data_IF_903545598844
#
_entry.id   IF_903545598844
#
_cell.length_a   1.000
_cell.length_b   1.000
_cell.length_c   1.000
_cell.angle_alpha   90.00
_cell.angle_beta   90.00
_cell.angle_gamma   90.00
#
_symmetry.space_group_name_H-M   'P 1'
#
loop_
_entity.id
_entity.type
_entity.pdbx_description
1 polymer ?
#
# COMPACT_ATOMS: atom_id res chain seq x y z
N UNK A 1 -20.67 -9.92 19.61
CA UNK A 1 -20.29 -8.53 19.77
C UNK A 1 -20.94 -7.46 20.92
N UNK A 2 -20.23 -7.15 21.45
CA UNK A 2 -20.43 -5.74 22.45
C UNK A 2 -20.37 -4.15 21.43
N UNK A 3 -22.04 -3.53 21.75
CA UNK A 3 -22.21 -2.63 21.27
C UNK A 3 -21.63 -1.67 22.35
N UNK A 4 -20.51 -1.57 23.00
CA UNK A 4 -20.21 -0.60 24.02
C UNK A 4 -19.46 0.40 23.25
N UNK A 5 -18.63 -1.02 22.42
CA UNK A 5 -17.40 -0.20 21.59
C UNK A 5 -18.07 0.43 20.55
N UNK A 6 -18.88 0.63 20.13
CA UNK A 6 -19.60 1.71 18.93
C UNK A 6 -19.11 3.36 18.52
N UNK A 7 -18.45 4.10 18.18
CA UNK A 7 -18.17 5.25 17.44
C UNK A 7 -20.02 5.89 17.89
N UNK A 8 -20.61 6.78 18.45
CA UNK A 8 -21.84 7.39 18.36
C UNK A 8 -21.50 8.55 17.57
N UNK A 9 -22.34 9.05 16.73
CA UNK A 9 -22.39 10.04 15.90
C UNK A 9 -24.04 10.94 16.97
N UNK A 10 -23.97 11.68 17.31
CA UNK A 10 -25.14 12.40 17.77
C UNK A 10 -26.24 12.82 16.52
N UNK A 11 -27.41 12.48 16.68
CA UNK A 11 -28.61 13.05 15.97
C UNK A 11 -28.95 14.58 16.48
N UNK A 12 -29.70 15.30 15.42
CA UNK A 12 -30.00 16.34 16.05
C UNK A 12 -30.86 16.46 16.83
N UNK A 13 -31.33 17.37 18.04
CA UNK A 13 -31.96 17.41 18.82
C UNK A 13 -33.09 18.15 18.42
N UNK A 14 -34.41 18.04 18.18
CA UNK A 14 -35.16 19.39 17.38
C UNK A 14 -35.65 20.16 18.43
N UNK A 15 -35.52 20.48 19.80
CA UNK A 15 -35.59 21.41 20.83
C UNK A 15 -35.00 22.37 21.00
N UNK A 16 -33.62 22.28 20.54
CA UNK A 16 -32.90 23.52 20.73
C UNK A 16 -32.46 23.89 18.87
N UNK A 17 -32.29 25.19 18.84
CA UNK A 17 -32.18 26.21 18.31
C UNK A 17 -30.82 25.84 17.43
N UNK A 18 -29.95 25.88 18.31
CA UNK A 18 -28.62 26.31 18.38
C UNK A 18 -27.56 25.12 18.26
N UNK A 19 -27.68 23.62 17.93
CA UNK A 19 -27.14 22.18 18.19
C UNK A 19 -27.43 21.61 17.38
N UNK A 20 -27.55 21.10 15.62
CA UNK A 20 -27.31 20.86 14.58
C UNK A 20 -26.11 19.72 14.80
N UNK A 21 -26.71 18.48 15.15
CA UNK A 21 -26.41 17.45 15.05
C UNK A 21 -26.40 16.39 13.71
N UNK A 22 -26.26 15.30 13.88
CA UNK A 22 -26.63 14.74 12.45
C UNK A 22 -28.29 14.08 11.89
N UNK A 23 -28.05 14.37 10.65
CA UNK A 23 -29.13 15.12 9.93
C UNK A 23 -29.81 13.32 9.08
N UNK A 24 -30.28 12.69 9.01
CA UNK A 24 -30.58 11.22 7.82
C UNK A 24 -30.38 12.74 6.42
N UNK A 25 -29.68 11.61 5.97
CA UNK A 25 -28.71 11.73 4.78
C UNK A 25 -27.47 12.55 4.78
N UNK A 26 -27.16 12.65 5.72
CA UNK A 26 -25.35 13.63 6.18
C UNK A 26 -24.54 12.51 5.58
N UNK A 27 -23.47 13.08 5.08
CA UNK A 27 -22.32 11.83 5.17
C UNK A 27 -21.31 12.33 6.29
N UNK A 28 -20.88 11.26 6.67
CA UNK A 28 -19.56 10.89 7.79
C UNK A 28 -18.62 10.38 6.76
N UNK A 29 -17.79 11.39 7.34
CA UNK A 29 -16.53 10.97 7.07
C UNK A 29 -15.73 10.86 7.85
N UNK A 30 -14.64 9.88 7.35
CA UNK A 30 -13.33 9.64 8.69
C UNK A 30 -12.13 9.88 8.40
N UNK A 31 -11.53 11.19 9.03
CA UNK A 31 -10.30 11.16 8.52
C UNK A 31 -9.23 10.70 9.91
N UNK A 32 -7.95 10.31 9.29
CA UNK A 32 -6.77 9.78 10.05
C UNK A 32 -5.44 10.45 10.11
N UNK A 33 -5.16 11.05 10.76
CA UNK A 33 -4.06 12.54 11.02
C UNK A 33 -4.13 13.11 10.31
N UNK A 34 -5.57 13.62 9.62
CA UNK A 34 -5.95 14.86 8.88
C UNK A 34 -5.46 14.33 7.68
N UNK A 35 -5.63 13.06 7.22
CA UNK A 35 -6.20 12.28 5.85
C UNK A 35 -7.17 11.68 5.74
N UNK A 36 -7.87 11.43 4.75
CA UNK A 36 -9.36 11.03 4.36
C UNK A 36 -9.30 9.51 4.36
N UNK A 37 -9.93 8.70 4.88
CA UNK A 37 -9.81 7.19 5.12
C UNK A 37 -10.16 6.66 3.93
N UNK A 38 -11.38 7.45 3.27
CA UNK A 38 -11.26 6.46 1.86
C UNK A 38 -12.88 5.99 2.01
N UNK A 39 -13.49 5.69 3.12
CA UNK A 39 -15.09 5.26 3.69
C UNK A 39 -15.83 6.26 4.08
N UNK A 40 -16.64 6.44 3.09
CA UNK A 40 -18.24 6.97 3.80
C UNK A 40 -19.10 6.15 4.30
N UNK A 41 -19.77 7.01 4.93
CA UNK A 41 -21.07 6.22 5.54
C UNK A 41 -22.20 7.23 5.35
N UNK A 42 -23.13 7.08 5.17
CA UNK A 42 -25.11 7.86 5.26
C UNK A 42 -25.32 8.25 6.27
N UNK A 43 -25.90 9.06 7.41
CA UNK A 43 -26.00 9.09 8.39
C UNK A 43 -27.34 8.64 8.00
N UNK A 44 -28.41 7.93 9.39
CA UNK A 44 -29.58 7.50 9.55
C UNK A 44 -29.63 7.18 11.07
N UNK A 45 -30.63 7.81 11.68
CA UNK A 45 -30.99 7.81 13.16
C UNK A 45 -31.31 6.91 13.77
N UNK A 46 -31.24 6.02 14.62
CA UNK A 46 -30.88 4.70 15.62
C UNK A 46 -30.53 3.59 14.73
N UNK A 47 -29.40 3.80 13.50
CA UNK A 47 -29.16 2.62 12.84
C UNK A 47 -27.62 2.53 13.36
N UNK A 48 -26.88 1.49 12.42
CA UNK A 48 -25.38 1.02 13.11
C UNK A 48 -25.09 0.71 11.53
N UNK A 49 -23.76 1.41 10.99
CA UNK A 49 -23.20 1.22 10.01
C UNK A 49 -21.72 0.89 10.15
N UNK A 50 -21.37 0.12 9.27
CA UNK A 50 -19.85 -0.42 9.52
C UNK A 50 -18.61 0.44 8.18
N UNK A 51 -18.14 1.37 8.90
CA UNK A 51 -17.00 1.62 8.08
C UNK A 51 -15.70 0.81 8.08
N UNK A 52 -15.40 0.38 7.04
CA UNK A 52 -14.63 -0.40 7.15
C UNK A 52 -13.14 0.33 6.60
N UNK A 53 -12.10 0.61 7.03
CA UNK A 53 -10.99 1.54 7.35
C UNK A 53 -10.01 1.06 6.71
N UNK A 54 -9.30 1.06 5.18
CA UNK A 54 -8.25 0.76 4.98
C UNK A 54 -7.41 1.42 4.57
N UNK A 55 -6.39 1.65 6.21
CA UNK A 55 -5.27 2.27 5.74
C UNK A 55 -4.01 2.05 5.12
N UNK A 56 -4.10 2.49 3.96
CA UNK A 56 -3.37 2.81 3.14
C UNK A 56 -2.28 3.75 2.94
N UNK A 57 -1.19 3.63 4.08
CA UNK A 57 -0.43 5.08 3.67
C UNK A 57 0.49 3.55 3.16
N UNK A 58 0.31 3.35 1.79
CA UNK A 58 1.59 3.42 0.92
C UNK A 58 2.38 4.41 0.51
N UNK A 59 3.39 4.64 1.02
CA UNK A 59 4.39 5.33 0.61
C UNK A 59 5.17 5.16 -0.87
N UNK A 60 4.35 4.66 -1.99
CA UNK A 60 4.42 4.33 -3.31
C UNK A 60 5.55 5.37 -3.56
N UNK A 61 6.98 4.31 -3.87
CA UNK A 61 7.28 5.29 -4.95
C UNK A 61 7.87 4.78 -6.49
N UNK A 62 7.62 5.87 -7.30
CA UNK A 62 7.93 5.54 -8.77
C UNK A 62 9.57 5.48 -9.40
N UNK A 63 9.42 4.24 -9.88
CA UNK A 63 10.85 3.97 -10.23
C UNK A 63 10.59 3.55 -11.69
N UNK A 64 10.79 4.64 -12.47
CA UNK A 64 11.25 3.99 -14.41
C UNK A 64 12.51 2.97 -14.20
N UNK A 65 11.53 2.12 -14.63
CA UNK A 65 12.77 0.96 -15.97
C UNK A 65 12.68 1.09 -16.93
N UNK A 66 13.70 1.17 -17.78
CA UNK A 66 14.30 0.91 -19.19
C UNK A 66 14.10 -0.40 -20.00
N UNK A 67 13.49 -0.91 -20.87
CA UNK A 67 13.88 -2.03 -21.76
C UNK A 67 15.73 -2.57 -21.36
N UNK A 68 15.59 -3.71 -21.45
CA UNK A 68 16.89 -3.84 -20.61
C UNK A 68 17.24 -4.31 -19.21
N UNK A 69 19.23 -3.95 -18.77
CA UNK A 69 19.52 -3.80 -17.72
C UNK A 69 19.55 -2.37 -16.75
N UNK A 70 18.64 -2.88 -15.62
CA UNK A 70 18.65 -1.63 -14.55
C UNK A 70 19.48 -1.95 -13.47
N UNK A 71 20.11 -0.81 -13.09
CA UNK A 71 20.91 -0.85 -11.88
C UNK A 71 19.96 0.32 -10.85
N UNK A 72 19.24 -0.36 -10.15
CA UNK A 72 18.46 0.36 -8.82
C UNK A 72 18.94 -0.47 -7.15
N UNK A 73 18.64 0.93 -6.25
CA UNK A 73 18.76 0.41 -5.23
C UNK A 73 17.50 0.55 -4.45
N UNK A 74 16.97 0.15 -3.54
CA UNK A 74 15.89 -0.13 -3.14
C UNK A 74 15.25 1.66 -2.10
N UNK A 75 14.67 2.38 -1.99
CA UNK A 75 14.64 3.89 -1.67
C UNK A 75 14.33 3.84 -0.38
N UNK A 76 13.35 2.96 0.32
CA UNK A 76 13.20 2.61 1.81
C UNK A 76 12.98 1.39 2.63
N UNK A 77 13.22 1.23 3.28
CA UNK A 77 12.58 -0.24 4.24
C UNK A 77 11.17 -0.44 3.11
N UNK A 78 11.29 -1.79 2.67
CA UNK A 78 9.90 -2.21 2.13
C UNK A 78 9.17 -3.06 3.31
N UNK A 79 7.47 -2.81 3.18
CA UNK A 79 6.80 -3.24 4.36
C UNK A 79 6.49 -4.98 4.16
N UNK A 80 6.54 -5.55 2.81
CA UNK A 80 6.92 -6.76 2.75
C UNK A 80 8.40 -6.89 1.84
N UNK A 81 9.65 -7.36 1.85
CA UNK A 81 10.79 -7.66 1.10
C UNK A 81 10.11 -8.89 0.14
N UNK A 82 9.58 -9.38 0.44
CA UNK A 82 9.27 -10.80 -0.26
C UNK A 82 9.65 -10.29 -1.74
N UNK A 83 10.12 -10.60 -2.74
CA UNK A 83 10.60 -10.47 -4.36
C UNK A 83 9.22 -10.98 -4.89
N UNK A 84 8.09 -11.28 -4.92
CA UNK A 84 7.23 -11.61 -5.73
C UNK A 84 6.19 -10.76 -5.23
N UNK A 85 6.06 -10.11 -3.88
CA UNK A 85 5.28 -8.91 -3.71
C UNK A 85 6.13 -7.57 -3.94
N UNK A 86 7.34 -7.61 -4.05
CA UNK A 86 8.03 -6.13 -4.79
C UNK A 86 7.71 -6.30 -5.89
N UNK A 87 7.69 -6.98 -6.92
CA UNK A 87 7.22 -7.33 -8.20
C UNK A 87 5.76 -7.21 -8.63
N UNK A 88 4.57 -7.79 -8.12
CA UNK A 88 3.86 -7.86 -8.38
C UNK A 88 3.12 -6.91 -9.55
N UNK A 89 3.13 -5.93 -9.51
CA UNK A 89 2.74 -5.21 -10.54
C UNK A 89 3.49 -5.12 -11.97
N UNK A 90 4.72 -5.26 -11.86
CA UNK A 90 5.80 -5.24 -12.79
C UNK A 90 6.24 -7.12 -13.42
N UNK A 91 5.72 -8.12 -13.29
CA UNK A 91 5.91 -9.41 -12.90
C UNK A 91 5.96 -10.04 -14.52
N UNK A 92 4.95 -9.25 -14.97
CA UNK A 92 5.05 -9.39 -16.87
C UNK A 92 6.22 -9.19 -17.27
N UNK A 93 6.85 -8.27 -16.78
CA UNK A 93 8.01 -7.28 -17.65
C UNK A 93 9.35 -8.03 -17.11
N UNK A 94 9.43 -8.28 -15.93
CA UNK A 94 10.67 -8.96 -15.63
C UNK A 94 11.01 -10.01 -16.53
N UNK A 95 12.31 -10.15 -16.42
CA UNK A 95 13.53 -10.97 -17.33
C UNK A 95 14.15 -12.08 -15.82
N UNK A 96 14.64 -10.83 -15.69
CA UNK A 96 15.93 -11.59 -14.51
C UNK A 96 16.21 -10.28 -13.20
N UNK A 97 16.42 -10.87 -11.91
CA UNK A 97 17.12 -10.11 -11.16
C UNK A 97 18.43 -10.39 -10.55
N UNK A 98 19.24 -9.67 -10.18
CA UNK A 98 20.39 -10.08 -9.25
C UNK A 98 21.08 -9.34 -8.67
N UNK A 99 21.47 -10.00 -7.83
CA UNK A 99 21.86 -9.28 -6.52
C UNK A 99 23.46 -9.49 -6.25
N UNK A 100 24.23 -8.92 -5.21
CA UNK A 100 25.93 -9.39 -5.22
C UNK A 100 26.55 -8.88 -3.70
N UNK A 101 26.09 -10.00 -3.03
CA UNK A 101 27.05 -10.02 -1.22
C UNK A 101 28.46 -9.34 -1.32
N UNK A 102 29.19 -8.13 -1.31
CA UNK A 102 30.19 -8.31 -1.24
C UNK A 102 31.16 -8.93 -0.12
N UNK A 103 29.93 -9.08 1.23
CA UNK A 103 30.83 -10.25 1.65
C UNK A 103 31.20 -11.54 1.75
N UNK A 104 30.62 -12.42 0.65
CA UNK A 104 30.50 -13.54 0.37
C UNK A 104 30.93 -13.28 -0.76
N UNK A 105 30.75 -12.87 -1.54
CA UNK A 105 30.83 -13.01 -2.59
C UNK A 105 29.89 -13.84 -3.91
N UNK A 106 29.12 -13.82 -3.33
CA UNK A 106 27.81 -15.15 -3.88
C UNK A 106 26.88 -13.71 -4.64
N UNK A 107 26.71 -14.58 -5.20
CA UNK A 107 25.12 -14.20 -6.58
C UNK A 107 24.32 -14.83 -6.04
N UNK A 108 22.93 -14.12 -5.85
CA UNK A 108 21.55 -14.21 -5.90
C UNK A 108 20.83 -13.98 -7.18
N UNK A 109 20.02 -14.80 -7.72
CA UNK A 109 19.24 -14.49 -9.03
C UNK A 109 17.66 -14.57 -8.17
N UNK A 110 16.80 -14.07 -8.91
CA UNK A 110 15.26 -14.10 -9.29
C UNK A 110 15.15 -14.06 -10.87
N UNK A 111 14.08 -15.15 -11.48
CA UNK A 111 13.43 -15.24 -12.57
C UNK A 111 12.17 -16.17 -12.44
N UNK A 112 11.15 -15.70 -13.14
CA UNK A 112 10.07 -16.10 -13.04
C UNK A 112 9.76 -17.70 -13.73
N UNK A 113 10.99 -17.24 -14.77
CA UNK A 113 11.25 -18.36 -15.96
C UNK A 113 12.09 -19.75 -15.50
N UNK A 114 12.44 -19.50 -14.72
CA UNK A 114 14.27 -20.34 -14.36
C UNK A 114 13.89 -20.24 -12.62
N UNK A 115 14.58 -21.43 -12.11
CA UNK A 115 15.19 -21.71 -10.56
C UNK A 115 15.73 -20.82 -9.84
N UNK A 116 15.08 -20.30 -8.53
CA UNK A 116 15.49 -18.61 -8.07
C UNK A 116 16.26 -18.76 -6.95
N UNK A 117 17.17 -18.06 -6.07
CA UNK A 117 17.63 -18.32 -4.79
C UNK A 117 17.57 -16.67 -4.20
N UNK A 118 16.98 -15.80 -5.22
CA UNK A 118 17.13 -14.51 -4.44
C UNK A 118 15.26 -14.55 -3.98
N UNK A 119 15.14 -14.38 -2.91
CA UNK A 119 13.74 -14.82 -2.28
C UNK A 119 13.44 -12.64 -1.90
N UNK A 120 14.37 -12.10 -1.55
CA UNK A 120 13.82 -10.71 -1.05
C UNK A 120 14.52 -9.77 -1.66
N UNK A 121 13.85 -8.39 -1.21
CA UNK A 121 14.21 -7.06 -2.48
C UNK A 121 14.40 -6.14 -0.51
N UNK A 122 15.55 -5.61 -0.17
CA UNK A 122 15.59 -4.73 0.56
C UNK A 122 16.64 -3.85 0.55
N UNK A 123 16.42 -2.51 1.34
CA UNK A 123 17.27 -1.33 1.51
C UNK A 123 18.85 -1.83 1.53
N UNK A 124 19.51 -0.56 1.35
CA UNK A 124 20.79 -0.81 1.19
C UNK A 124 21.50 -1.79 0.37
N UNK A 125 21.25 -2.71 -0.58
CA UNK A 125 21.43 -3.38 -1.56
C UNK A 125 21.29 -2.80 -2.71
N UNK A 126 21.93 -3.20 -3.61
CA UNK A 126 22.12 -3.18 -5.26
C UNK A 126 21.71 -4.07 -6.27
N UNK A 127 20.17 -4.06 -6.81
CA UNK A 127 20.14 -5.08 -7.91
C UNK A 127 20.30 -4.70 -9.05
N UNK A 128 21.17 -5.57 -9.92
CA UNK A 128 20.51 -5.74 -11.68
C UNK A 128 19.38 -5.93 -12.08
N UNK A 129 18.20 -5.41 -12.36
CA UNK A 129 17.10 -5.92 -13.34
C UNK A 129 16.62 -5.91 -14.66
N UNK A 130 16.49 -7.03 -15.17
CA UNK A 130 16.35 -6.72 -16.55
C UNK A 130 15.10 -6.74 -16.61
N UNK A 131 14.49 -6.10 -17.72
CA UNK A 131 12.74 -5.78 -17.88
C UNK A 131 12.70 -6.04 -19.61
N UNK A 132 11.58 -6.48 -20.05
CA UNK A 132 11.77 -6.70 -21.83
C UNK A 132 11.11 -5.49 -22.09
N UNK A 133 10.67 -4.54 -21.28
CA UNK A 133 10.21 -3.29 -22.26
C UNK A 133 10.33 -1.85 -21.30
N UNK A 134 9.96 -0.48 -21.20
CA UNK A 134 10.07 0.21 -20.54
C UNK A 134 8.78 0.20 -19.58
N UNK A 135 9.21 0.69 -18.27
CA UNK A 135 7.52 0.07 -16.99
C UNK A 135 8.00 1.08 -15.85
N UNK A 136 6.97 1.34 -15.29
CA UNK A 136 7.06 2.26 -14.37
C UNK A 136 6.58 1.73 -13.00
N UNK A 137 7.51 1.04 -12.31
CA UNK A 137 7.64 0.70 -11.32
C UNK A 137 6.64 1.37 -10.07
N UNK A 138 5.81 1.15 -9.50
CA UNK A 138 5.22 1.76 -7.95
C UNK A 138 5.64 0.64 -6.54
N UNK A 139 6.54 0.65 -6.09
CA UNK A 139 7.70 0.31 -5.28
C UNK A 139 6.79 1.10 -3.79
N UNK A 140 6.02 -0.33 -3.03
CA UNK A 140 5.21 -0.19 -1.34
C UNK A 140 6.03 -0.09 -0.51
N UNK A 141 6.60 1.09 0.37
CA UNK A 141 7.63 1.53 1.30
C UNK A 141 6.97 1.18 2.76
#
# INVERSE_FOLDING_TARGET
>A
WDTEDLFKVPADDPDTPEKEGGAPGDLVELYLDGTYAGSTAIFENGETTWLDIDVLTTTAYELQLYEGWNLIGIPGIPYDPSIEVMLYDIMGYVDSVWTHDGATGYWSSYSPYAPSDLTEMVDGKGYWIKVFADVLWEIDL
#
